data_IF_015770452325
#
_entry.id   IF_015770452325
#
_cell.length_a   1.000
_cell.length_b   1.000
_cell.length_c   1.000
_cell.angle_alpha   90.00
_cell.angle_beta   90.00
_cell.angle_gamma   90.00
#
_symmetry.space_group_name_H-M   'P 1'
#
loop_
_entity.id
_entity.type
_entity.pdbx_description
1 polymer ?
#
# COMPACT_ATOMS: atom_id res chain seq x y z
N UNK A 1 73.39 21.17 -41.93
CA UNK A 1 72.81 20.99 -43.08
C UNK A 1 71.08 21.60 -43.18
N UNK A 2 70.76 21.98 -43.91
CA UNK A 2 69.45 22.64 -44.80
C UNK A 2 68.40 22.57 -43.57
N UNK A 3 67.87 23.69 -43.25
CA UNK A 3 66.83 24.08 -44.12
C UNK A 3 65.37 23.49 -44.51
N UNK A 4 64.42 24.00 -43.74
CA UNK A 4 63.08 24.42 -44.20
C UNK A 4 61.97 24.83 -43.28
N UNK A 5 61.59 25.72 -43.30
CA UNK A 5 60.77 26.52 -43.80
C UNK A 5 59.05 26.39 -43.63
N UNK A 6 58.43 27.72 -42.79
CA UNK A 6 57.19 28.12 -43.31
C UNK A 6 55.70 27.23 -43.56
N UNK A 7 55.23 27.31 -42.70
CA UNK A 7 53.41 27.96 -43.08
C UNK A 7 52.52 27.90 -43.27
N UNK A 8 51.56 28.07 -42.80
CA UNK A 8 50.22 28.42 -43.62
C UNK A 8 49.31 28.37 -42.42
N UNK A 9 48.93 29.54 -41.48
CA UNK A 9 47.83 30.08 -41.52
C UNK A 9 46.33 29.39 -42.00
N UNK A 10 45.34 29.01 -41.93
CA UNK A 10 44.23 29.13 -42.49
C UNK A 10 43.06 29.35 -41.29
N UNK A 11 42.12 30.51 -41.35
CA UNK A 11 41.27 30.59 -40.79
C UNK A 11 40.15 30.32 -41.45
N UNK A 12 38.71 30.19 -40.28
CA UNK A 12 37.61 30.51 -40.88
C UNK A 12 36.60 29.24 -40.22
N UNK A 13 35.58 29.68 -38.95
CA UNK A 13 34.34 28.94 -39.00
C UNK A 13 33.98 28.97 -37.50
N UNK A 14 33.47 30.24 -37.07
CA UNK A 14 32.21 30.36 -35.91
C UNK A 14 30.77 29.70 -36.95
N UNK A 15 30.68 28.61 -36.31
CA UNK A 15 29.16 27.57 -36.23
C UNK A 15 28.82 28.24 -35.14
N UNK A 16 27.98 29.47 -34.80
CA UNK A 16 26.84 29.30 -34.37
C UNK A 16 25.74 28.32 -34.36
N UNK A 17 25.73 27.12 -33.42
CA UNK A 17 24.21 26.92 -33.22
C UNK A 17 23.89 26.71 -32.06
N UNK A 18 23.27 27.99 -31.69
CA UNK A 18 22.90 28.26 -30.07
C UNK A 18 21.71 27.08 -29.86
N UNK A 19 22.40 26.57 -28.79
CA UNK A 19 20.80 25.62 -28.52
C UNK A 19 20.67 26.57 -26.88
N UNK A 20 19.72 27.13 -27.76
CA UNK A 20 18.99 28.38 -26.84
C UNK A 20 17.78 26.48 -26.75
N UNK A 21 18.34 26.15 -25.23
CA UNK A 21 17.35 25.55 -24.47
C UNK A 21 16.67 26.57 -23.84
N UNK A 22 15.22 26.73 -25.23
CA UNK A 22 13.82 27.56 -24.45
C UNK A 22 13.47 26.23 -22.99
N UNK A 23 14.23 26.73 -21.75
CA UNK A 23 13.22 26.13 -21.13
C UNK A 23 11.80 26.45 -21.26
N UNK A 24 11.33 25.60 -21.60
CA UNK A 24 9.65 25.25 -21.40
C UNK A 24 9.23 24.76 -19.84
N UNK A 25 9.50 25.94 -19.40
CA UNK A 25 8.67 25.39 -17.57
C UNK A 25 7.44 24.88 -18.10
N UNK A 26 7.11 23.49 -17.34
CA UNK A 26 5.94 23.00 -17.68
C UNK A 26 5.12 23.82 -16.70
N UNK A 27 5.15 24.73 -16.55
CA UNK A 27 3.66 25.50 -16.09
C UNK A 27 2.40 24.51 -15.85
N UNK A 28 2.54 23.43 -15.35
CA UNK A 28 1.50 22.75 -14.69
C UNK A 28 0.69 23.46 -14.23
N UNK A 29 -0.56 24.08 -14.51
CA UNK A 29 -1.27 25.03 -13.61
C UNK A 29 -1.80 23.95 -12.78
N UNK A 30 -1.15 23.94 -11.36
CA UNK A 30 -2.02 23.51 -10.09
C UNK A 30 -3.31 24.47 -10.37
N UNK A 31 -4.30 23.72 -11.09
CA UNK A 31 -5.48 24.06 -10.62
C UNK A 31 -5.82 23.78 -9.51
N UNK A 32 -6.65 24.50 -9.21
CA UNK A 32 -6.95 24.81 -7.52
C UNK A 32 -8.45 23.41 -6.87
N UNK A 33 -7.55 22.18 -8.04
CA UNK A 33 -8.44 20.93 -7.71
C UNK A 33 -8.09 20.44 -6.25
N UNK A 34 -9.02 19.38 -5.94
CA UNK A 34 -8.54 18.10 -4.89
C UNK A 34 -8.24 17.29 -6.16
N UNK A 35 -7.15 16.88 -5.89
CA UNK A 35 -6.12 15.92 -6.47
C UNK A 35 -6.85 14.81 -6.25
N UNK A 36 -6.70 13.73 -7.21
CA UNK A 36 -7.60 12.81 -7.05
C UNK A 36 -7.32 11.47 -6.02
N UNK A 37 -7.97 10.87 -5.26
CA UNK A 37 -7.52 9.60 -4.69
C UNK A 37 -7.29 8.65 -5.68
N UNK A 38 -5.70 8.05 -5.60
CA UNK A 38 -4.96 7.16 -6.97
C UNK A 38 -4.33 5.83 -6.20
N UNK A 39 -5.50 5.73 -4.46
CA UNK A 39 -5.47 4.48 -4.12
C UNK A 39 -6.71 3.82 -4.83
N UNK A 40 -5.88 2.09 -4.73
CA UNK A 40 -6.60 0.84 -5.05
C UNK A 40 -6.55 -0.46 -4.24
N UNK A 41 -7.78 -0.64 -3.77
CA UNK A 41 -7.83 -1.85 -2.70
C UNK A 41 -8.34 -2.94 -3.88
N UNK A 42 -7.63 -4.13 -2.91
CA UNK A 42 -8.23 -5.51 -3.58
C UNK A 42 -7.77 -6.81 -2.18
N UNK A 43 -7.95 -7.91 -2.10
CA UNK A 43 -7.93 -8.54 -1.11
C UNK A 43 -7.47 -9.97 -1.75
N UNK A 44 -7.17 -11.09 -0.47
CA UNK A 44 -6.59 -12.26 -1.02
C UNK A 44 -7.17 -12.76 0.55
N UNK A 45 -7.29 -14.27 0.71
CA UNK A 45 -8.32 -14.89 1.31
C UNK A 45 -7.53 -16.17 1.84
N UNK A 46 -6.98 -16.94 2.76
CA UNK A 46 -6.88 -18.24 3.14
C UNK A 46 -7.58 -18.82 4.48
N UNK A 47 -8.36 -19.66 4.45
CA UNK A 47 -9.42 -20.17 5.44
C UNK A 47 -9.04 -21.65 5.94
N UNK A 48 -8.98 -21.99 6.90
CA UNK A 48 -8.31 -23.27 7.33
C UNK A 48 -9.06 -24.11 8.56
N UNK A 49 -10.00 -25.14 8.18
CA UNK A 49 -10.57 -26.17 9.19
C UNK A 49 -9.67 -26.44 10.29
N UNK A 50 -10.43 -26.29 11.57
CA UNK A 50 -9.52 -26.73 13.16
C UNK A 50 -10.69 -27.55 13.42
N UNK A 51 -10.52 -28.62 14.13
CA UNK A 51 -10.97 -29.42 14.92
C UNK A 51 -11.10 -28.99 16.43
N UNK A 52 -12.70 -28.29 17.24
CA UNK A 52 -12.55 -27.90 18.11
C UNK A 52 -13.48 -28.71 19.07
N UNK A 53 -12.76 -28.86 20.52
CA UNK A 53 -13.17 -29.89 21.36
C UNK A 53 -14.59 -29.58 21.83
N UNK A 54 -15.16 -30.80 22.10
CA UNK A 54 -16.81 -31.65 22.45
C UNK A 54 -17.07 -30.09 23.71
N UNK A 55 -18.21 -29.31 23.50
CA UNK A 55 -18.94 -28.58 25.06
C UNK A 55 -19.58 -30.11 25.02
N UNK A 56 -20.09 -30.41 26.03
CA UNK A 56 -20.64 -31.79 26.43
C UNK A 56 -22.16 -31.04 27.42
N UNK A 57 -22.81 -30.70 25.81
CA UNK A 57 -24.37 -30.54 26.50
C UNK A 57 -25.06 -31.50 27.00
N UNK A 58 -25.51 -32.01 27.63
CA UNK A 58 -26.31 -32.71 29.06
C UNK A 58 -27.77 -33.57 28.58
N UNK A 59 -26.94 -34.25 27.31
CA UNK A 59 -27.83 -35.14 26.73
C UNK A 59 -27.58 -35.44 25.25
N UNK A 60 -26.74 -36.79 25.06
CA UNK A 60 -26.09 -37.74 23.99
C UNK A 60 -26.53 -37.54 22.73
N UNK A 61 -25.10 -36.58 22.06
CA UNK A 61 -24.98 -36.57 21.02
C UNK A 61 -23.25 -35.78 21.00
N UNK A 62 -22.48 -36.70 20.74
CA UNK A 62 -21.28 -36.05 20.75
C UNK A 62 -20.90 -35.68 19.25
N UNK A 63 -21.09 -34.12 19.09
CA UNK A 63 -20.72 -33.97 17.30
C UNK A 63 -19.84 -33.14 17.92
N UNK A 64 -18.41 -32.92 16.96
CA UNK A 64 -17.46 -32.05 16.79
C UNK A 64 -17.92 -31.02 16.44
N UNK A 65 -17.82 -29.62 17.30
CA UNK A 65 -17.98 -28.80 16.81
C UNK A 65 -16.70 -28.02 15.58
N UNK A 66 -17.18 -27.76 14.14
CA UNK A 66 -16.26 -27.23 13.28
C UNK A 66 -16.00 -25.74 13.85
N UNK A 67 -14.62 -25.45 14.26
CA UNK A 67 -13.89 -24.03 14.33
C UNK A 67 -13.57 -23.62 12.95
N UNK A 68 -12.66 -22.63 12.14
CA UNK A 68 -12.21 -22.35 11.50
C UNK A 68 -11.33 -20.98 11.76
N UNK A 69 -10.01 -20.81 11.15
CA UNK A 69 -8.93 -20.00 11.44
C UNK A 69 -9.21 -19.00 10.03
N UNK A 70 -9.60 -18.17 9.96
CA UNK A 70 -9.43 -17.26 8.37
C UNK A 70 -8.31 -16.40 9.03
N UNK A 71 -7.64 -16.12 7.76
CA UNK A 71 -6.45 -14.89 7.62
C UNK A 71 -6.55 -14.49 6.54
N UNK A 72 -7.38 -12.61 6.55
CA UNK A 72 -7.84 -12.26 5.19
C UNK A 72 -6.64 -11.24 5.04
N UNK A 73 -6.16 -10.71 3.64
CA UNK A 73 -5.39 -9.80 3.63
C UNK A 73 -6.50 -8.71 2.51
N UNK A 74 -5.82 -7.35 3.11
CA UNK A 74 -6.06 -6.46 2.43
C UNK A 74 -4.93 -5.73 1.96
N UNK A 75 -4.81 -4.87 0.56
CA UNK A 75 -3.65 -4.47 0.19
C UNK A 75 -4.24 -2.60 -0.25
N UNK A 76 -4.03 -2.16 0.18
CA UNK A 76 -3.84 -0.55 -0.53
C UNK A 76 -2.55 -0.11 -0.89
N UNK A 77 -2.97 0.04 -2.25
CA UNK A 77 -2.24 0.29 -3.56
C UNK A 77 -1.75 1.71 -3.69
N UNK A 78 -0.99 2.54 -3.34
CA UNK A 78 -1.17 4.18 -3.58
C UNK A 78 0.34 4.31 -5.10
N UNK A 79 -0.81 5.31 -6.13
CA UNK A 79 -0.50 5.69 -7.22
C UNK A 79 0.28 7.15 -7.42
N UNK A 80 1.00 7.41 -8.15
CA UNK A 80 1.52 8.76 -8.44
C UNK A 80 0.53 9.45 -9.58
N UNK A 81 0.29 10.35 -10.01
CA UNK A 81 -0.57 11.16 -11.69
C UNK A 81 -0.19 9.89 -12.59
N UNK A 82 0.99 9.57 -12.88
CA UNK A 82 1.00 8.60 -13.87
C UNK A 82 0.49 7.31 -13.96
N UNK A 83 -0.18 6.64 -13.13
CA UNK A 83 -0.29 5.90 -12.51
C UNK A 83 0.99 4.54 -11.98
N UNK A 84 1.95 4.82 -11.70
CA UNK A 84 2.99 4.63 -11.20
C UNK A 84 2.90 4.21 -9.73
N UNK A 85 2.76 2.70 -8.85
CA UNK A 85 2.96 2.72 -7.96
C UNK A 85 4.17 2.77 -7.05
N UNK A 86 4.09 4.37 -6.01
CA UNK A 86 5.16 4.35 -5.11
C UNK A 86 4.81 4.26 -3.57
N UNK A 87 3.80 3.56 -2.96
CA UNK A 87 3.41 2.75 -1.70
C UNK A 87 2.61 1.56 -2.09
N UNK A 88 2.77 0.52 -1.11
CA UNK A 88 1.26 -0.24 -0.68
C UNK A 88 1.64 -0.54 0.73
N UNK A 89 0.19 -0.59 1.22
CA UNK A 89 0.06 -1.10 2.73
C UNK A 89 -0.33 -2.60 2.25
N UNK A 90 -0.38 -3.35 3.36
CA UNK A 90 -0.77 -4.67 2.94
C UNK A 90 -1.26 -4.91 3.98
N UNK A 91 -2.45 -4.88 5.02
CA UNK A 91 -2.76 -5.24 6.15
C UNK A 91 -3.37 -7.01 6.10
N UNK A 92 -2.82 -7.50 7.87
CA UNK A 92 -3.59 -9.00 7.80
C UNK A 92 -4.34 -9.13 8.78
N UNK A 93 -5.40 -9.52 8.79
CA UNK A 93 -6.30 -10.15 9.97
C UNK A 93 -6.28 -11.54 10.07
N UNK A 94 -6.23 -12.18 11.38
CA UNK A 94 -6.50 -13.58 11.54
C UNK A 94 -7.78 -13.85 12.70
N UNK A 95 -8.65 -14.29 12.94
CA UNK A 95 -9.63 -14.94 13.33
C UNK A 95 -10.00 -15.84 13.17
N UNK A 96 -10.73 -16.46 14.91
CA UNK A 96 -11.39 -18.17 14.55
C UNK A 96 -12.38 -18.39 14.70
N UNK A 97 -13.57 -19.08 13.86
CA UNK A 97 -14.92 -18.55 14.33
C UNK A 97 -15.21 -19.87 14.01
N UNK A 98 -16.73 -20.29 14.59
CA UNK A 98 -17.47 -21.08 14.34
C UNK A 98 -19.10 -21.27 14.65
N UNK A 99 -20.29 -21.84 13.80
CA UNK A 99 -21.56 -21.72 14.17
C UNK A 99 -22.13 -20.16 14.62
N UNK A 100 -21.10 -18.84 13.97
CA UNK A 100 -21.87 -17.59 13.48
C UNK A 100 -21.50 -16.58 14.52
N UNK A 101 -20.33 -16.99 15.32
CA UNK A 101 -19.51 -16.80 16.62
C UNK A 101 -17.78 -16.65 16.39
N UNK A 102 -17.53 -15.56 16.53
CA UNK A 102 -16.05 -15.28 16.65
C UNK A 102 -15.20 -15.90 18.68
N UNK A 103 -14.55 -17.25 17.96
CA UNK A 103 -13.75 -17.08 19.78
C UNK A 103 -12.76 -16.85 19.80
N UNK A 104 -12.14 -16.75 19.25
CA UNK A 104 -10.78 -15.73 18.96
C UNK A 104 -10.56 -14.45 18.01
N UNK A 105 -9.96 -13.49 18.47
CA UNK A 105 -9.11 -12.25 17.75
C UNK A 105 -7.40 -12.28 17.81
N UNK A 106 -7.09 -13.33 16.60
CA UNK A 106 -5.82 -13.45 16.14
C UNK A 106 -5.06 -12.42 15.97
N UNK A 107 -4.15 -13.03 15.39
CA UNK A 107 -3.01 -11.65 15.16
C UNK A 107 -3.09 -10.79 14.04
N UNK A 108 -2.41 -9.42 14.06
CA UNK A 108 -2.76 -8.46 12.68
C UNK A 108 -1.28 -8.25 12.42
N UNK A 109 -0.62 -8.14 11.72
CA UNK A 109 0.29 -7.49 10.94
C UNK A 109 0.49 -7.00 9.60
N UNK A 110 1.07 -6.47 9.09
CA UNK A 110 1.28 -5.44 7.99
C UNK A 110 2.94 -5.53 6.71
N UNK A 111 2.43 -5.71 6.27
CA UNK A 111 3.67 -5.32 4.97
C UNK A 111 3.34 -4.14 3.74
N UNK A 112 4.65 -3.50 4.21
CA UNK A 112 4.58 -1.83 3.69
C UNK A 112 5.64 -2.32 2.53
N UNK A 113 5.61 -1.82 1.72
CA UNK A 113 6.22 -1.17 0.45
C UNK A 113 6.45 0.38 0.00
N UNK A 114 7.34 0.78 -0.45
CA UNK A 114 7.38 1.94 -0.80
C UNK A 114 8.57 1.81 -1.95
N UNK A 115 8.18 3.11 -3.27
CA UNK A 115 8.82 2.77 -4.05
C UNK A 115 10.61 4.28 -3.65
N UNK A 116 11.46 3.74 -4.34
CA UNK A 116 12.67 4.49 -4.13
C UNK A 116 12.35 5.70 -3.74
N UNK A 117 13.50 5.77 -2.40
CA UNK A 117 13.38 8.11 -1.88
C UNK A 117 11.54 7.97 -1.18
N UNK A 118 10.89 6.93 -1.26
CA UNK A 118 9.92 7.20 -0.28
C UNK A 118 9.94 5.89 0.89
N UNK A 119 9.51 6.78 1.97
CA UNK A 119 10.02 5.75 3.53
C UNK A 119 8.48 5.26 4.15
N UNK A 120 8.23 4.86 5.51
CA UNK A 120 7.45 4.78 6.10
C UNK A 120 7.72 4.37 7.40
N UNK A 121 7.20 4.92 8.25
CA UNK A 121 7.90 5.27 9.67
C UNK A 121 7.13 4.70 10.95
N UNK A 122 5.73 4.49 10.73
CA UNK A 122 4.65 4.49 11.98
C UNK A 122 3.22 3.72 11.34
N UNK A 123 3.71 2.22 12.01
CA UNK A 123 2.79 1.08 12.00
C UNK A 123 2.19 1.10 13.57
N UNK A 124 0.87 0.89 12.98
CA UNK A 124 -0.12 0.78 14.40
C UNK A 124 -1.15 -0.26 13.69
N UNK A 125 -1.66 -1.34 14.78
CA UNK A 125 -2.34 -2.32 14.47
C UNK A 125 -2.93 -2.34 16.25
N UNK A 126 -4.61 -2.35 15.84
CA UNK A 126 -5.41 -2.84 16.86
C UNK A 126 -6.45 -3.15 16.43
N UNK A 127 -7.68 -4.18 17.26
CA UNK A 127 -8.66 -4.60 17.15
C UNK A 127 -9.13 -4.03 18.13
N UNK A 128 -10.12 -3.17 16.62
CA UNK A 128 -11.52 -2.17 17.78
C UNK A 128 -13.26 -3.50 17.69
N UNK A 129 -12.94 -4.17 18.79
CA UNK A 129 -13.97 -4.98 19.34
C UNK A 129 -15.30 -4.21 18.97
N UNK A 130 -16.10 -4.84 18.77
CA UNK A 130 -17.63 -4.62 18.01
C UNK A 130 -18.61 -6.21 18.75
N UNK A 131 -18.38 -7.06 18.37
CA UNK A 131 -19.25 -8.22 18.83
C UNK A 131 -18.91 -9.81 18.87
N UNK A 132 -19.03 -10.57 19.64
CA UNK A 132 -18.76 -11.94 19.34
C UNK A 132 -19.41 -12.58 17.88
N UNK A 133 -20.08 -11.72 17.39
CA UNK A 133 -20.62 -11.98 15.45
C UNK A 133 -19.49 -11.36 14.96
N UNK A 134 -18.85 -9.99 15.12
CA UNK A 134 -18.25 -9.45 14.76
C UNK A 134 -17.20 -8.76 14.96
N UNK A 135 -16.21 -8.03 13.85
CA UNK A 135 -14.78 -7.71 14.66
C UNK A 135 -14.57 -6.35 13.67
N UNK A 136 -13.59 -5.81 13.94
CA UNK A 136 -13.16 -4.61 12.74
C UNK A 136 -11.53 -4.77 13.50
N UNK A 137 -10.67 -4.24 12.03
CA UNK A 137 -9.53 -3.72 12.77
C UNK A 137 -8.70 -2.57 12.32
N UNK A 138 -7.93 -1.84 12.82
CA UNK A 138 -7.36 -0.58 11.87
C UNK A 138 -6.01 -0.75 12.15
N UNK A 139 -5.75 -0.68 10.82
CA UNK A 139 -4.23 -1.50 10.69
C UNK A 139 -3.74 0.03 9.66
N UNK A 140 -2.79 0.76 10.32
CA UNK A 140 -2.19 2.39 9.71
C UNK A 140 -0.78 2.19 9.38
N UNK A 141 -0.33 2.90 8.31
CA UNK A 141 1.05 3.11 8.17
C UNK A 141 1.36 4.42 7.27
N UNK A 142 1.95 5.08 8.04
CA UNK A 142 2.55 6.45 7.47
C UNK A 142 3.59 6.42 6.56
N UNK A 143 3.05 7.07 5.20
CA UNK A 143 4.44 7.04 3.99
C UNK A 143 4.65 8.64 3.99
N UNK A 144 5.92 8.73 4.05
CA UNK A 144 7.13 9.79 3.96
C UNK A 144 7.62 9.58 2.34
N UNK A 145 8.10 11.30 1.55
CA UNK A 145 8.96 11.28 0.69
C UNK A 145 9.15 12.64 0.23
N UNK A 146 10.15 13.09 0.18
CA UNK A 146 10.65 14.08 -0.23
C UNK A 146 10.25 14.80 -2.33
N UNK A 147 9.75 14.00 -2.89
CA UNK A 147 9.32 13.65 -3.68
C UNK A 147 8.04 14.47 -4.11
N UNK A 148 7.73 15.76 -4.73
CA UNK A 148 6.56 16.48 -4.83
C UNK A 148 5.55 15.90 -6.06
N UNK A 149 4.27 15.76 -5.82
CA UNK A 149 3.28 15.86 -6.88
C UNK A 149 3.71 16.81 -8.51
N UNK A 150 3.75 15.82 -9.59
CA UNK A 150 3.29 14.50 -9.96
C UNK A 150 4.21 13.58 -9.82
N UNK A 151 5.31 13.38 -9.31
CA UNK A 151 6.23 12.07 -9.55
C UNK A 151 6.03 11.60 -8.39
N UNK A 152 5.76 12.06 -7.10
CA UNK A 152 5.42 11.83 -5.58
C UNK A 152 3.56 10.99 -5.36
N UNK A 153 3.37 10.85 -4.52
CA UNK A 153 1.85 10.10 -4.37
C UNK A 153 1.03 11.69 -4.29
N UNK A 154 -0.19 11.17 -5.31
CA UNK A 154 -1.36 12.23 -5.42
C UNK A 154 -1.38 13.11 -3.98
N UNK A 155 -1.71 12.20 -3.14
CA UNK A 155 -1.90 13.14 -1.82
C UNK A 155 -0.64 13.95 -1.32
N UNK A 156 0.42 13.83 -2.08
CA UNK A 156 1.51 15.09 -1.19
C UNK A 156 2.74 13.90 -1.12
N UNK A 157 3.49 14.81 -0.54
CA UNK A 157 4.66 14.45 -0.08
C UNK A 157 4.67 13.33 1.56
N UNK A 158 3.58 13.51 1.77
CA UNK A 158 3.23 12.74 3.37
C UNK A 158 1.72 12.35 3.22
N UNK A 159 1.28 11.14 3.27
CA UNK A 159 -0.07 10.83 3.83
C UNK A 159 0.32 9.27 4.91
N UNK A 160 -1.16 9.14 5.75
CA UNK A 160 -1.38 8.25 6.35
C UNK A 160 -2.34 7.16 5.72
N UNK A 161 -1.56 5.94 4.94
CA UNK A 161 -2.78 5.08 5.17
C UNK A 161 -3.44 4.29 6.28
N UNK A 162 -4.57 3.69 5.93
CA UNK A 162 -5.52 3.46 7.42
C UNK A 162 -6.51 1.99 6.73
N UNK A 163 -5.72 0.85 6.66
CA UNK A 163 -7.26 -0.25 6.17
C UNK A 163 -7.81 -0.89 7.14
N UNK A 164 -9.39 -0.85 7.41
CA UNK A 164 -10.36 -1.13 7.82
C UNK A 164 -10.68 -2.49 8.00
N UNK A 165 -10.23 -3.75 8.68
CA UNK A 165 -11.14 -4.93 8.00
C UNK A 165 -11.97 -5.34 9.20
N UNK A 166 -13.20 -5.24 8.10
CA UNK A 166 -14.44 -5.37 9.24
C UNK A 166 -13.97 -7.51 8.77
N UNK A 167 -14.93 -8.23 9.93
CA UNK A 167 -14.95 -9.53 10.10
C UNK A 167 -15.77 -10.02 10.60
N UNK A 168 -16.39 -11.42 10.15
CA UNK A 168 -17.83 -11.84 10.73
C UNK A 168 -17.25 -13.17 11.14
N UNK A 169 -18.26 -13.48 12.25
CA UNK A 169 -18.62 -15.03 13.08
C UNK A 169 -18.69 -16.01 11.58
N UNK A 170 -18.58 -15.95 10.31
CA UNK A 170 -18.88 -16.94 9.33
C UNK A 170 -17.46 -16.91 8.26
N UNK A 171 -16.26 -16.24 8.56
CA UNK A 171 -14.91 -16.40 7.86
C UNK A 171 -15.44 -15.41 6.91
N UNK A 172 -16.33 -14.22 6.74
CA UNK A 172 -16.16 -13.11 6.17
C UNK A 172 -15.45 -12.04 6.23
N UNK A 173 -15.31 -11.57 5.31
CA UNK A 173 -14.36 -9.97 5.44
C UNK A 173 -14.55 -9.02 4.37
N UNK A 174 -14.62 -7.67 5.05
CA UNK A 174 -14.41 -6.58 3.88
C UNK A 174 -13.77 -5.23 4.36
N UNK A 175 -13.00 -4.19 3.87
CA UNK A 175 -12.07 -3.16 4.40
C UNK A 175 -12.66 -2.12 3.18
N UNK A 176 -12.00 -1.03 3.72
CA UNK A 176 -12.03 0.64 3.31
C UNK A 176 -10.98 1.14 3.83
#
# INVERSE_FOLDING_TARGET
>A
MKKFLNSKLFVVGALSAGLSISAVTPSFAAENGVLPDTSVISSDEYVTPVQGTTQNGKNGTNTLASSYVSTHSWVKNYKNLYGINVAKNEAYAQWTWGSGTISNFGGLWQSNWTAPLYGYDNESNSWNYKYNSSGQTNQSAKFSSGIPTPWGHAGGSQFTSRILINVTGYGNSSAQ
#
